data_IF_437617642782
#
_entry.id   IF_437617642782
#
_cell.length_a   1.000
_cell.length_b   1.000
_cell.length_c   1.000
_cell.angle_alpha   90.00
_cell.angle_beta   90.00
_cell.angle_gamma   90.00
#
_symmetry.space_group_name_H-M   'P 1'
#
loop_
_entity.id
_entity.type
_entity.pdbx_description
1 polymer ?
#
# COMPACT_ATOMS: atom_id res chain seq x y z
N UNK A 1 -36.41 -48.12 19.87
CA UNK A 1 -36.77 -46.27 19.31
C UNK A 1 -35.79 -45.98 19.18
N UNK A 2 -35.26 -45.23 17.66
CA UNK A 2 -34.23 -44.84 17.67
C UNK A 2 -34.32 -43.00 18.46
N UNK A 3 -33.49 -43.16 19.11
CA UNK A 3 -32.56 -41.55 20.04
C UNK A 3 -32.56 -40.64 19.49
N UNK A 4 -33.49 -39.47 19.21
CA UNK A 4 -33.52 -38.24 18.59
C UNK A 4 -32.41 -37.50 18.29
N UNK A 5 -31.87 -37.25 17.28
CA UNK A 5 -30.80 -36.30 16.74
C UNK A 5 -30.51 -34.87 17.22
N UNK A 6 -29.40 -34.55 18.38
CA UNK A 6 -29.81 -33.93 19.00
C UNK A 6 -28.82 -33.08 18.40
N UNK A 7 -28.80 -31.46 18.52
CA UNK A 7 -27.89 -30.26 18.04
C UNK A 7 -26.27 -30.69 18.38
N UNK A 8 -25.96 -31.18 19.53
CA UNK A 8 -24.85 -31.35 20.10
C UNK A 8 -24.32 -32.58 19.03
N UNK A 9 -25.25 -33.49 18.54
CA UNK A 9 -24.18 -34.13 17.73
C UNK A 9 -24.36 -33.90 15.94
N UNK A 10 -24.39 -32.53 15.33
CA UNK A 10 -24.86 -31.85 14.78
C UNK A 10 -23.90 -30.38 14.44
N UNK A 11 -22.69 -30.27 15.78
CA UNK A 11 -22.23 -29.09 16.07
C UNK A 11 -20.89 -29.09 14.84
N UNK A 12 -20.45 -30.68 14.47
CA UNK A 12 -19.58 -30.37 14.12
C UNK A 12 -19.86 -30.40 11.93
N UNK A 13 -20.91 -30.06 11.54
CA UNK A 13 -21.56 -30.01 10.57
C UNK A 13 -21.52 -28.64 10.36
N UNK A 14 -21.84 -27.77 11.25
CA UNK A 14 -22.25 -26.44 11.23
C UNK A 14 -21.70 -25.63 11.27
N UNK A 15 -20.53 -25.55 11.73
CA UNK A 15 -19.24 -24.82 12.13
C UNK A 15 -18.09 -24.83 10.82
N UNK A 16 -18.19 -26.02 10.17
CA UNK A 16 -17.37 -26.29 8.70
C UNK A 16 -18.10 -25.17 7.40
N UNK A 17 -19.56 -25.08 7.36
CA UNK A 17 -20.42 -24.08 6.63
C UNK A 17 -20.22 -22.83 6.70
N UNK A 18 -20.19 -22.49 7.93
CA UNK A 18 -20.29 -21.02 8.69
C UNK A 18 -18.61 -20.87 8.33
N UNK A 19 -17.64 -21.18 8.57
CA UNK A 19 -16.39 -21.32 8.05
C UNK A 19 -16.27 -20.57 6.64
N UNK A 20 -16.80 -21.88 5.82
CA UNK A 20 -16.89 -22.00 4.45
C UNK A 20 -17.32 -21.00 3.41
N UNK A 21 -18.62 -20.12 4.48
CA UNK A 21 -19.53 -18.66 4.01
C UNK A 21 -18.81 -17.67 4.33
N UNK A 22 -18.11 -17.66 5.66
CA UNK A 22 -16.83 -16.61 5.86
C UNK A 22 -15.87 -16.63 4.66
N UNK A 23 -14.87 -17.50 5.08
CA UNK A 23 -14.32 -17.77 3.94
C UNK A 23 -14.36 -16.95 2.00
N UNK A 24 -15.13 -17.69 1.96
CA UNK A 24 -15.87 -17.38 0.23
C UNK A 24 -16.07 -15.68 0.30
N UNK A 25 -16.58 -14.91 1.67
CA UNK A 25 -17.21 -13.94 1.70
C UNK A 25 -15.56 -12.94 1.43
N UNK A 26 -14.95 -13.52 2.28
CA UNK A 26 -13.27 -12.62 2.69
C UNK A 26 -12.69 -12.55 1.18
N UNK A 27 -12.42 -13.78 0.60
CA UNK A 27 -11.99 -14.19 -0.96
C UNK A 27 -12.44 -13.47 -1.99
N UNK A 28 -14.25 -13.51 -2.09
CA UNK A 28 -15.18 -12.83 -3.14
C UNK A 28 -14.56 -11.35 -3.27
N UNK A 29 -14.07 -10.21 -2.05
CA UNK A 29 -13.98 -9.09 -1.62
C UNK A 29 -12.90 -8.36 -3.06
N UNK A 30 -12.70 -7.99 -4.21
CA UNK A 30 -11.98 -7.16 -4.18
C UNK A 30 -10.91 -6.69 -3.72
N UNK A 31 -9.69 -6.98 -4.50
CA UNK A 31 -8.36 -6.91 -3.13
C UNK A 31 -7.35 -6.32 -4.49
N UNK A 32 -7.00 -4.90 -3.79
CA UNK A 32 -5.78 -4.46 -4.71
C UNK A 32 -4.59 -4.54 -3.54
N UNK A 33 -4.09 -4.78 -2.78
CA UNK A 33 -3.22 -5.47 -1.64
C UNK A 33 -1.87 -5.90 -2.62
N UNK A 34 -2.35 -7.11 -3.49
CA UNK A 34 -1.26 -7.96 -4.76
C UNK A 34 -0.95 -6.42 -5.15
N UNK A 35 -1.24 -5.86 -5.49
CA UNK A 35 -0.81 -4.88 -6.86
C UNK A 35 0.30 -4.07 -6.35
N UNK A 36 0.19 -3.56 -4.44
CA UNK A 36 1.09 -2.81 -3.64
C UNK A 36 2.10 -3.53 -2.83
N UNK A 37 1.67 -4.22 -2.83
CA UNK A 37 2.47 -5.12 -1.33
C UNK A 37 3.32 -6.80 -2.44
N UNK A 38 4.37 -6.87 -2.07
CA UNK A 38 4.97 -8.26 -2.20
C UNK A 38 4.52 -9.27 -0.96
N UNK A 39 3.79 -10.58 -1.18
CA UNK A 39 3.38 -11.38 -0.78
C UNK A 39 4.59 -12.94 0.24
N UNK A 40 5.20 -12.36 1.09
CA UNK A 40 5.99 -13.42 1.86
C UNK A 40 5.42 -13.97 3.44
N UNK A 41 5.40 -15.27 3.88
CA UNK A 41 5.54 -15.85 4.80
C UNK A 41 6.65 -15.94 5.84
N UNK A 42 6.12 -15.85 7.17
CA UNK A 42 7.23 -15.44 8.47
C UNK A 42 6.80 -16.61 9.56
N UNK A 43 7.43 -17.21 10.20
CA UNK A 43 7.33 -18.04 10.89
C UNK A 43 7.80 -17.07 12.42
N UNK A 44 7.56 -15.77 12.43
CA UNK A 44 8.85 -14.54 13.07
C UNK A 44 7.12 -13.75 13.97
N UNK A 45 7.55 -13.52 15.22
CA UNK A 45 6.87 -12.40 15.36
C UNK A 45 7.19 -11.02 14.92
N UNK A 46 8.29 -10.88 14.65
CA UNK A 46 8.52 -9.36 13.43
C UNK A 46 9.51 -10.03 12.34
N UNK A 47 9.92 -9.61 11.25
CA UNK A 47 11.14 -9.16 10.72
C UNK A 47 11.71 -8.22 10.24
N UNK A 48 12.97 -8.44 10.65
CA UNK A 48 13.43 -7.09 10.24
C UNK A 48 14.55 -7.17 9.19
N UNK A 49 14.55 -6.10 8.40
CA UNK A 49 15.53 -5.55 7.20
C UNK A 49 16.26 -4.61 7.44
N UNK A 50 17.37 -4.94 7.30
CA UNK A 50 18.65 -3.91 7.46
C UNK A 50 19.27 -3.80 6.04
N UNK A 51 19.27 -2.28 5.35
CA UNK A 51 20.17 -1.79 4.17
C UNK A 51 21.20 -1.51 4.01
N UNK A 52 21.69 -2.11 3.19
CA UNK A 52 23.36 -1.71 2.78
C UNK A 52 23.29 -0.71 2.09
N UNK A 53 23.77 0.36 1.93
CA UNK A 53 24.36 1.92 1.25
C UNK A 53 25.41 1.40 -0.27
N UNK A 54 25.04 1.58 -1.15
CA UNK A 54 25.88 1.15 -2.50
C UNK A 54 27.36 1.39 -2.24
N UNK A 55 27.84 1.19 -2.87
CA UNK A 55 29.34 1.80 -3.23
C UNK A 55 29.22 2.93 -3.97
N UNK A 56 30.23 4.20 -3.51
CA UNK A 56 30.14 5.15 -4.54
C UNK A 56 30.78 5.13 -5.86
N UNK A 57 31.44 6.47 -6.90
CA UNK A 57 31.83 5.99 -7.50
C UNK A 57 33.48 5.54 -7.65
N UNK A 58 33.74 5.06 -8.65
CA UNK A 58 35.40 4.86 -8.90
C UNK A 58 36.46 5.63 -9.14
N UNK A 59 36.97 6.84 -8.33
CA UNK A 59 38.19 7.91 -8.57
C UNK A 59 38.93 7.59 -9.70
N UNK A 60 39.43 8.21 -10.12
CA UNK A 60 40.57 7.85 -11.38
C UNK A 60 41.47 7.62 -10.27
N UNK A 61 42.41 6.88 -10.89
CA UNK A 61 43.82 6.31 -10.48
C UNK A 61 45.04 7.58 -10.71
N UNK A 62 45.53 7.76 -9.45
CA UNK A 62 46.44 8.68 -9.31
C UNK A 62 47.67 8.53 -8.87
N UNK A 63 48.20 7.32 -8.75
CA UNK A 63 49.17 6.26 -7.98
C UNK A 63 48.74 5.80 -6.25
N UNK A 64 47.67 6.47 -6.24
CA UNK A 64 47.12 5.52 -4.90
C UNK A 64 46.01 5.26 -4.92
N UNK A 65 45.53 3.46 -4.31
CA UNK A 65 44.42 3.03 -4.59
C UNK A 65 42.99 3.81 -2.96
N UNK A 66 42.02 4.15 -3.83
CA UNK A 66 40.88 4.60 -2.62
C UNK A 66 40.19 3.34 -2.45
N UNK A 67 40.08 3.25 -1.68
CA UNK A 67 39.05 2.15 -0.88
C UNK A 67 37.73 2.29 -0.17
N UNK A 68 36.38 2.07 -0.90
CA UNK A 68 35.51 2.33 -0.26
C UNK A 68 34.48 1.10 -0.50
N UNK A 69 33.60 1.23 1.05
CA UNK A 69 32.79 -0.04 1.28
C UNK A 69 31.38 0.63 1.18
N UNK A 70 30.72 -0.90 1.53
CA UNK A 70 29.32 -0.50 2.06
C UNK A 70 29.15 0.03 3.58
N UNK A 71 28.24 1.18 3.34
CA UNK A 71 27.91 1.21 4.90
C UNK A 71 26.51 0.25 4.83
N UNK A 72 26.23 0.57 6.62
CA UNK A 72 24.49 -0.26 7.47
C UNK A 72 23.61 1.24 6.93
N UNK A 73 22.75 1.04 5.77
CA UNK A 73 21.59 1.91 5.76
C UNK A 73 20.69 1.92 6.75
N UNK A 74 19.42 2.18 6.86
CA UNK A 74 18.69 2.26 7.74
C UNK A 74 17.75 0.53 7.61
N UNK A 75 17.31 0.81 9.21
CA UNK A 75 16.52 -1.08 9.83
C UNK A 75 14.98 -0.60 9.43
N UNK A 76 14.24 -1.37 8.97
CA UNK A 76 13.09 -1.71 8.54
C UNK A 76 12.50 -2.77 9.64
N UNK A 77 12.03 -2.64 10.51
CA UNK A 77 11.01 -3.62 11.51
C UNK A 77 9.90 -3.85 11.39
N UNK A 78 9.54 -4.98 10.53
CA UNK A 78 8.00 -5.64 10.85
C UNK A 78 7.44 -6.70 11.47
N UNK A 79 6.34 -5.50 12.33
CA UNK A 79 5.74 -6.36 13.60
C UNK A 79 4.05 -7.04 12.99
N UNK A 80 4.24 -8.09 12.70
CA UNK A 80 2.72 -8.93 12.91
C UNK A 80 2.10 -8.43 13.90
N UNK A 81 0.39 -8.33 13.25
CA UNK A 81 -0.50 -7.43 14.44
C UNK A 81 -1.74 -9.02 14.03
N UNK A 82 -2.38 -9.45 15.28
CA UNK A 82 -3.70 -10.18 15.45
C UNK A 82 -4.78 -9.41 15.24
N UNK A 83 -5.84 -9.77 13.87
CA UNK A 83 -7.00 -9.17 14.61
C UNK A 83 -7.90 -10.28 14.33
N UNK A 84 -9.18 -10.21 15.52
CA UNK A 84 -10.26 -11.04 15.94
C UNK A 84 -11.03 -10.38 15.97
N UNK A 85 -12.80 -11.30 15.52
CA UNK A 85 -13.63 -10.48 15.39
C UNK A 85 -14.21 -11.87 15.77
N UNK A 86 -15.67 -11.50 16.22
CA UNK A 86 -16.63 -12.97 16.21
C UNK A 86 -18.15 -12.60 16.18
N UNK A 87 -19.19 -13.08 16.27
CA UNK A 87 -19.86 -13.09 16.25
C UNK A 87 -21.08 -14.09 17.56
N UNK A 88 -21.66 -13.45 17.95
CA UNK A 88 -22.32 -13.95 19.03
C UNK A 88 -23.71 -13.61 18.52
N UNK A 89 -24.20 -15.02 18.72
CA UNK A 89 -25.84 -15.41 18.39
C UNK A 89 -26.59 -15.77 19.50
N UNK A 90 -27.71 -15.62 19.79
CA UNK A 90 -28.86 -15.67 20.73
C UNK A 90 -29.12 -17.44 19.94
N UNK A 91 -29.99 -18.60 20.51
CA UNK A 91 -29.45 -19.77 20.05
C UNK A 91 -31.44 -19.75 20.13
N UNK A 92 -32.19 -18.62 20.96
CA UNK A 92 -33.85 -18.37 20.22
C UNK A 92 -33.64 -17.93 18.80
N UNK A 93 -32.55 -17.30 18.56
CA UNK A 93 -32.51 -16.54 16.76
C UNK A 93 -32.27 -17.92 15.53
N UNK A 94 -31.34 -18.43 16.20
CA UNK A 94 -30.71 -19.39 15.33
C UNK A 94 -31.98 -20.61 15.40
N UNK A 95 -32.89 -20.87 16.68
CA UNK A 95 -34.31 -21.99 16.42
C UNK A 95 -34.98 -21.34 15.62
N UNK A 96 -35.26 -19.57 15.51
CA UNK A 96 -36.22 -19.22 14.73
C UNK A 96 -36.36 -19.26 13.76
N UNK A 97 -34.57 -19.19 13.38
CA UNK A 97 -34.58 -18.96 11.81
C UNK A 97 -34.64 -20.12 10.87
N UNK A 98 -36.48 -19.86 9.92
CA UNK A 98 -36.37 -21.14 9.92
C UNK A 98 -35.99 -21.31 8.14
N UNK A 99 -35.21 -20.08 7.84
CA UNK A 99 -34.73 -19.85 6.05
C UNK A 99 -33.02 -20.79 6.37
N UNK A 100 -32.47 -20.18 7.42
CA UNK A 100 -31.14 -20.34 7.31
C UNK A 100 -30.26 -18.83 7.19
N UNK A 101 -30.96 -18.28 6.79
CA UNK A 101 -30.72 -17.20 5.52
C UNK A 101 -29.95 -15.99 6.99
N UNK A 102 -30.94 -16.09 7.90
CA UNK A 102 -30.49 -14.59 8.83
C UNK A 102 -29.23 -15.00 9.73
N UNK A 103 -28.71 -15.96 9.75
CA UNK A 103 -27.57 -16.35 10.52
C UNK A 103 -26.03 -16.81 9.31
N UNK A 104 -26.76 -17.32 8.57
CA UNK A 104 -25.47 -16.94 7.33
C UNK A 104 -25.33 -15.84 7.02
N UNK A 105 -25.97 -15.21 6.86
CA UNK A 105 -26.01 -13.43 6.51
C UNK A 105 -24.65 -12.89 7.38
N UNK A 106 -25.33 -13.38 8.73
CA UNK A 106 -24.47 -12.23 9.39
C UNK A 106 -22.67 -13.21 9.68
N UNK A 107 -22.52 -14.35 9.21
CA UNK A 107 -21.27 -15.20 8.90
C UNK A 107 -20.66 -14.83 7.55
N UNK A 108 -21.50 -14.21 6.75
CA UNK A 108 -20.93 -13.50 5.11
C UNK A 108 -20.92 -12.09 5.66
N UNK A 109 -21.40 -11.54 6.29
CA UNK A 109 -21.12 -10.33 6.90
C UNK A 109 -19.86 -10.04 7.73
N UNK A 110 -19.30 -11.22 8.24
CA UNK A 110 -18.24 -11.61 9.25
C UNK A 110 -17.01 -11.39 8.59
N UNK A 111 -17.27 -12.70 7.23
CA UNK A 111 -16.35 -12.40 5.97
C UNK A 111 -15.77 -10.97 5.07
N UNK A 112 -16.89 -10.00 5.25
CA UNK A 112 -16.54 -8.96 4.27
C UNK A 112 -16.16 -8.07 5.57
N UNK A 113 -16.26 -7.96 6.55
CA UNK A 113 -15.88 -6.85 7.03
C UNK A 113 -14.32 -7.55 8.08
N UNK A 114 -13.89 -8.43 8.07
CA UNK A 114 -12.58 -9.00 7.76
C UNK A 114 -11.66 -8.58 6.47
N UNK A 115 -12.13 -8.51 5.26
CA UNK A 115 -11.97 -7.95 4.29
C UNK A 115 -11.34 -6.50 4.11
N UNK A 116 -12.80 -6.08 4.35
CA UNK A 116 -12.48 -4.42 4.81
C UNK A 116 -11.42 -3.80 5.57
N UNK A 117 -11.31 -4.40 6.42
CA UNK A 117 -10.25 -4.49 7.95
C UNK A 117 -9.07 -4.88 7.23
N UNK A 118 -8.77 -5.70 6.30
CA UNK A 118 -7.36 -5.86 5.78
C UNK A 118 -6.96 -4.39 4.72
N UNK A 119 -8.13 -4.06 3.96
CA UNK A 119 -7.84 -3.47 2.97
C UNK A 119 -7.69 -1.99 3.57
N UNK A 120 -8.30 -1.71 4.89
CA UNK A 120 -8.27 -0.47 5.83
C UNK A 120 -6.78 -0.37 5.88
N UNK A 121 -6.03 -1.27 6.62
CA UNK A 121 -4.66 -1.25 7.12
C UNK A 121 -3.44 -1.72 5.95
N UNK A 122 -4.40 -2.07 4.65
CA UNK A 122 -3.06 -2.10 3.51
C UNK A 122 -3.10 -0.49 3.24
N UNK A 123 -4.41 0.17 2.66
CA UNK A 123 -3.93 1.81 2.41
C UNK A 123 -3.74 2.96 3.10
N UNK A 124 -2.89 2.39 4.69
CA UNK A 124 -2.57 3.00 5.48
C UNK A 124 -1.46 3.70 5.27
N UNK A 125 -0.68 2.81 4.02
CA UNK A 125 0.23 3.59 2.96
C UNK A 125 0.12 4.91 2.50
N UNK A 126 -1.18 4.97 2.25
CA UNK A 126 -1.68 6.22 1.92
C UNK A 126 -1.85 6.95 2.41
N UNK A 127 -2.96 6.80 3.43
CA UNK A 127 -3.88 7.39 4.50
C UNK A 127 -2.81 7.99 5.66
N UNK A 128 -1.24 7.54 5.61
CA UNK A 128 0.01 7.92 6.75
C UNK A 128 1.16 8.11 6.16
N UNK A 129 0.64 8.70 4.73
CA UNK A 129 1.76 8.84 3.86
C UNK A 129 2.58 9.83 4.60
N UNK A 130 2.24 11.36 5.04
CA UNK A 130 2.90 12.52 5.74
C UNK A 130 3.20 12.26 7.32
N UNK A 131 3.18 11.31 7.64
CA UNK A 131 3.77 11.18 8.81
C UNK A 131 3.85 9.54 9.23
N UNK A 132 4.55 9.70 10.54
CA UNK A 132 5.30 8.59 10.80
C UNK A 132 4.48 7.68 11.56
N UNK A 133 4.31 6.43 10.34
CA UNK A 133 3.65 4.98 10.73
C UNK A 133 3.95 4.29 11.71
N UNK A 134 4.03 3.64 12.59
CA UNK A 134 4.43 2.93 13.47
C UNK A 134 3.75 1.39 13.75
N UNK A 135 2.28 1.67 13.16
CA UNK A 135 1.74 0.45 13.60
C UNK A 135 1.97 -1.18 13.07
N UNK A 136 2.74 -1.03 11.88
CA UNK A 136 3.22 -2.16 11.51
C UNK A 136 4.71 -2.43 11.18
N UNK A 137 4.98 -1.56 10.82
CA UNK A 137 6.45 -1.02 10.90
C UNK A 137 7.10 0.02 11.46
N UNK A 138 8.77 -0.13 11.69
CA UNK A 138 9.46 0.79 12.28
C UNK A 138 10.68 1.09 11.36
N UNK A 139 10.69 1.94 10.56
CA UNK A 139 11.89 2.37 9.87
C UNK A 139 12.98 3.57 10.70
N UNK A 140 13.86 2.96 11.12
CA UNK A 140 15.06 3.87 11.80
C UNK A 140 15.36 5.04 11.28
N UNK A 141 15.28 5.52 10.10
CA UNK A 141 15.10 6.84 9.57
C UNK A 141 14.39 7.43 10.25
N UNK A 142 13.07 7.29 11.04
CA UNK A 142 12.23 8.12 11.70
C UNK A 142 11.11 9.53 11.01
N UNK A 143 11.39 9.15 9.65
CA UNK A 143 10.63 9.76 8.91
C UNK A 143 9.67 9.75 8.55
N UNK A 144 8.14 10.31 7.83
CA UNK A 144 7.14 10.04 7.15
C UNK A 144 7.48 9.70 5.64
N UNK A 145 6.63 8.47 5.12
CA UNK A 145 7.04 8.06 3.79
C UNK A 145 6.99 8.90 2.88
N UNK A 146 5.97 10.44 2.93
CA UNK A 146 6.11 11.49 1.56
C UNK A 146 7.06 12.48 2.73
N UNK A 147 7.98 13.07 2.74
CA UNK A 147 8.98 14.44 3.37
C UNK A 147 9.84 14.11 2.40
N UNK A 148 9.81 15.51 3.37
CA UNK A 148 11.31 16.52 2.55
C UNK A 148 12.35 16.94 3.87
N UNK A 149 12.52 15.96 4.54
CA UNK A 149 13.97 15.62 5.04
C UNK A 149 13.90 13.93 5.47
N UNK A 150 14.22 13.18 4.39
CA UNK A 150 14.92 12.09 4.04
C UNK A 150 16.40 12.27 3.66
N UNK A 151 17.32 11.22 4.99
CA UNK A 151 18.36 11.34 4.82
C UNK A 151 19.10 10.17 4.42
N UNK A 152 20.45 10.05 4.34
CA UNK A 152 21.16 8.88 4.15
C UNK A 152 22.13 8.56 5.48
N UNK A 153 22.39 7.59 5.40
CA UNK A 153 23.26 7.56 6.58
C UNK A 153 24.88 7.17 6.04
N UNK A 154 25.13 7.57 4.38
CA UNK A 154 26.56 7.57 4.09
C UNK A 154 26.79 8.66 4.39
N UNK A 155 27.92 8.62 4.96
CA UNK A 155 29.13 10.06 5.24
C UNK A 155 29.46 10.54 3.91
N UNK A 156 29.36 12.01 3.94
CA UNK A 156 29.77 13.09 2.51
C UNK A 156 28.92 13.17 1.59
N UNK A 157 27.35 12.16 1.85
CA UNK A 157 26.69 12.52 0.77
C UNK A 157 25.55 13.78 0.77
N UNK A 158 25.39 15.01 0.27
CA UNK A 158 24.81 15.54 0.45
C UNK A 158 22.84 15.12 0.03
N UNK A 159 22.15 15.64 1.12
CA UNK A 159 20.38 15.33 1.06
C UNK A 159 20.04 16.32 0.36
N UNK A 160 20.85 17.30 0.01
CA UNK A 160 19.50 18.58 -0.34
C UNK A 160 19.31 18.41 -1.99
N UNK A 161 19.34 18.00 -2.43
CA UNK A 161 18.75 17.36 -3.69
C UNK A 161 18.47 15.72 -4.20
N UNK A 162 17.05 15.10 -4.29
CA UNK A 162 17.13 13.57 -5.09
C UNK A 162 16.59 12.97 -3.64
N UNK A 163 16.55 13.71 -2.89
CA UNK A 163 15.81 12.59 -1.62
C UNK A 163 14.99 13.09 -1.10
N UNK A 164 13.87 14.38 -1.21
CA UNK A 164 12.94 14.83 -0.91
C UNK A 164 11.66 14.09 -2.63
N UNK A 165 10.80 13.43 -1.59
CA UNK A 165 9.44 12.84 -2.34
C UNK A 165 7.80 13.73 -1.91
N UNK A 166 8.22 14.48 -0.81
CA UNK A 166 7.02 14.86 -0.77
C UNK A 166 6.86 16.39 -1.79
N UNK A 167 5.53 16.60 -2.51
CA UNK A 167 4.76 17.43 -3.14
C UNK A 167 3.43 18.02 -2.37
N UNK A 168 3.27 19.26 -2.55
CA UNK A 168 2.01 19.82 -2.04
C UNK A 168 0.98 20.28 -2.91
N UNK A 169 1.15 20.19 -4.37
CA UNK A 169 0.26 20.86 -5.25
C UNK A 169 -1.00 19.87 -5.57
N UNK A 170 -2.01 20.31 -6.05
CA UNK A 170 -3.24 19.60 -6.67
C UNK A 170 -3.14 18.82 -7.57
N UNK A 171 -3.21 18.04 -8.41
CA UNK A 171 -3.20 17.37 -9.43
C UNK A 171 -3.30 17.89 -10.65
N UNK A 172 -2.91 18.30 -11.08
CA UNK A 172 -2.77 18.91 -13.22
C UNK A 172 -1.60 18.38 -13.75
N UNK A 173 -2.17 19.25 -15.02
CA UNK A 173 -0.84 18.49 -16.24
C UNK A 173 0.26 19.10 -15.36
N UNK A 174 0.63 20.20 -14.93
CA UNK A 174 2.35 20.51 -14.73
C UNK A 174 2.51 19.57 -13.50
N UNK A 175 1.55 19.53 -12.23
CA UNK A 175 2.18 18.98 -10.70
C UNK A 175 2.48 17.67 -11.71
N UNK A 176 1.82 16.89 -12.48
CA UNK A 176 2.06 15.49 -12.62
C UNK A 176 3.50 15.54 -13.22
N UNK A 177 3.12 16.43 -14.32
CA UNK A 177 4.73 16.46 -15.06
C UNK A 177 6.13 16.83 -14.27
N UNK A 178 5.91 17.26 -13.10
CA UNK A 178 7.04 18.16 -12.11
C UNK A 178 7.21 16.70 -10.90
N UNK A 179 6.23 16.12 -10.68
CA UNK A 179 6.25 15.20 -10.01
C UNK A 179 7.42 13.77 -10.36
N UNK A 180 6.58 13.58 -12.23
CA UNK A 180 7.56 12.62 -12.23
C UNK A 180 9.26 13.13 -13.09
N UNK A 181 9.43 14.44 -12.88
CA UNK A 181 10.61 14.86 -13.29
C UNK A 181 11.65 14.86 -11.72
N UNK A 182 10.73 15.02 -10.42
CA UNK A 182 11.49 14.74 -9.45
C UNK A 182 11.57 13.52 -9.15
N UNK A 183 10.61 12.77 -9.79
CA UNK A 183 10.81 11.08 -9.22
C UNK A 183 11.84 10.32 -9.95
N UNK A 184 12.23 10.73 -11.29
CA UNK A 184 13.14 10.58 -12.01
C UNK A 184 14.85 10.82 -11.84
N UNK A 185 14.84 12.27 -10.59
CA UNK A 185 16.45 12.84 -9.97
C UNK A 185 16.15 12.23 -8.82
N UNK A 186 15.69 11.35 -7.87
CA UNK A 186 15.32 10.51 -7.46
C UNK A 186 16.96 9.86 -7.17
N UNK A 187 17.57 9.56 -6.03
CA UNK A 187 19.02 9.36 -5.63
C UNK A 187 18.76 7.91 -4.56
N UNK A 188 19.84 7.24 -5.04
CA UNK A 188 20.29 6.01 -3.91
C UNK A 188 21.00 6.77 -2.55
N UNK A 189 21.07 5.50 -1.51
CA UNK A 189 21.69 6.30 -0.29
C UNK A 189 23.42 6.54 -0.69
N UNK A 190 23.88 5.80 -1.66
CA UNK A 190 24.90 6.61 -2.04
C UNK A 190 24.86 8.20 -2.46
N UNK A 191 23.92 9.03 -3.17
CA UNK A 191 23.94 10.00 -3.86
C UNK A 191 23.71 9.68 -5.27
N UNK A 192 23.75 8.59 -5.95
CA UNK A 192 23.56 8.22 -7.78
C UNK A 192 22.02 8.00 -7.71
N UNK A 193 22.00 8.80 -8.85
CA UNK A 193 20.63 8.86 -9.34
C UNK A 193 20.27 7.26 -9.45
N UNK A 194 18.64 7.02 -9.40
CA UNK A 194 18.30 5.81 -9.08
C UNK A 194 17.53 5.17 -10.87
N UNK A 195 17.47 5.98 -11.50
CA UNK A 195 17.07 6.40 -13.11
C UNK A 195 15.75 5.72 -13.63
N UNK A 196 14.81 5.45 -12.53
CA UNK A 196 13.68 4.96 -12.48
C UNK A 196 12.05 6.05 -12.94
N UNK A 197 11.31 5.07 -13.55
CA UNK A 197 10.74 6.16 -14.57
C UNK A 197 9.13 5.74 -13.61
N UNK A 198 7.98 6.41 -12.98
CA UNK A 198 6.61 6.65 -12.74
C UNK A 198 5.97 5.61 -13.60
N UNK A 199 5.25 4.66 -13.43
CA UNK A 199 4.56 4.17 -14.41
C UNK A 199 2.82 3.86 -13.39
N UNK A 200 2.93 4.07 -12.46
CA UNK A 200 1.70 4.04 -11.92
C UNK A 200 1.02 5.29 -11.23
N UNK A 201 -0.24 5.44 -11.13
CA UNK A 201 -0.91 6.38 -10.54
C UNK A 201 -2.16 6.68 -9.96
N UNK A 202 -1.65 7.02 -8.29
CA UNK A 202 -3.16 6.09 -7.44
C UNK A 202 -3.57 7.24 -6.62
N UNK A 203 -4.93 7.48 -6.62
CA UNK A 203 -5.65 8.23 -6.44
C UNK A 203 -6.50 7.98 -6.21
N UNK A 204 -7.27 8.84 -5.18
CA UNK A 204 -8.60 8.54 -4.62
C UNK A 204 -9.71 8.42 -5.67
N UNK A 205 -11.36 8.41 -4.84
CA UNK A 205 -12.05 8.30 -5.82
C UNK A 205 -12.43 9.52 -6.55
N UNK A 206 -12.60 10.69 -6.06
CA UNK A 206 -12.49 12.15 -5.61
C UNK A 206 -11.82 12.60 -7.12
N UNK A 207 -10.67 12.03 -7.31
CA UNK A 207 -9.73 12.46 -8.14
C UNK A 207 -9.74 12.00 -9.88
N UNK A 208 -10.46 10.40 -9.81
CA UNK A 208 -10.43 9.45 -10.62
C UNK A 208 -10.64 10.09 -12.04
N UNK A 209 -11.58 10.86 -12.10
CA UNK A 209 -11.77 11.51 -13.01
C UNK A 209 -11.19 12.47 -13.99
N UNK A 210 -10.37 13.14 -13.25
CA UNK A 210 -9.01 14.20 -13.20
C UNK A 210 -8.10 13.31 -13.85
N UNK A 211 -7.80 12.64 -13.18
CA UNK A 211 -6.67 11.60 -13.78
C UNK A 211 -6.87 11.19 -14.91
N UNK A 212 -8.02 10.12 -15.67
CA UNK A 212 -8.35 9.60 -16.53
C UNK A 212 -8.27 10.57 -17.52
N UNK A 213 -8.72 11.96 -17.25
CA UNK A 213 -8.65 13.23 -17.89
C UNK A 213 -7.23 13.73 -18.34
N UNK A 214 -6.40 13.45 -17.47
CA UNK A 214 -4.66 13.89 -17.56
C UNK A 214 -3.96 12.70 -18.54
N UNK A 215 -4.65 11.48 -18.07
CA UNK A 215 -3.38 10.61 -18.77
C UNK A 215 -4.30 9.87 -20.05
N UNK A 216 -5.47 9.62 -19.93
CA UNK A 216 -6.00 8.70 -21.19
C UNK A 216 -6.62 9.51 -22.14
N UNK A 217 -6.17 10.96 -22.12
CA UNK A 217 -6.87 11.67 -23.11
C UNK A 217 -6.16 12.33 -24.34
N UNK A 218 -6.07 12.13 -25.26
CA UNK A 218 -5.32 12.32 -26.55
C UNK A 218 -4.94 13.73 -26.40
N UNK A 219 -6.07 15.10 -26.57
CA UNK A 219 -5.51 16.43 -26.71
C UNK A 219 -5.36 17.33 -25.23
N UNK A 220 -4.63 17.52 -25.40
CA UNK A 220 -4.24 18.78 -23.87
C UNK A 220 -5.21 19.32 -23.66
N UNK A 221 -5.42 19.09 -21.94
CA UNK A 221 -7.20 20.13 -21.46
C UNK A 221 -6.96 21.92 -21.53
N UNK A 222 -5.58 22.33 -21.13
CA UNK A 222 -5.52 23.45 -21.41
C UNK A 222 -5.04 24.72 -22.42
N UNK A 223 -5.49 24.30 -23.68
CA UNK A 223 -5.46 24.98 -24.54
C UNK A 223 -7.06 25.06 -25.72
N UNK A 224 -6.98 26.29 -26.51
CA UNK A 224 -8.24 26.29 -27.15
C UNK A 224 -7.31 26.03 -28.67
N UNK A 225 -6.08 25.16 -28.89
CA UNK A 225 -5.23 24.81 -29.75
C UNK A 225 -4.94 23.68 -29.11
N UNK A 226 -5.40 22.94 -30.59
CA UNK A 226 -5.32 21.18 -30.70
C UNK A 226 -3.63 20.66 -29.71
N UNK A 227 -3.29 20.84 -28.63
CA UNK A 227 -2.04 20.50 -28.40
C UNK A 227 -1.64 18.77 -27.89
N UNK A 228 -1.15 17.65 -28.62
CA UNK A 228 -1.02 16.61 -28.13
C UNK A 228 -0.84 16.65 -26.75
N UNK A 229 -1.22 16.29 -25.89
CA UNK A 229 -0.99 15.86 -24.83
C UNK A 229 0.34 14.48 -24.34
N UNK A 230 1.43 15.37 -23.83
CA UNK A 230 2.52 14.01 -23.59
C UNK A 230 2.51 13.36 -22.70
N UNK A 231 1.23 13.24 -22.07
CA UNK A 231 1.09 12.20 -20.57
C UNK A 231 0.25 10.98 -21.06
N UNK A 232 -0.35 11.53 -22.14
CA UNK A 232 -1.45 10.27 -23.10
C UNK A 232 -0.39 8.97 -22.99
N UNK A 233 -1.26 7.58 -21.74
CA UNK A 233 -0.65 6.20 -21.61
C UNK A 233 0.69 6.33 -20.98
N UNK A 234 0.75 7.66 -20.35
CA UNK A 234 2.18 7.73 -19.53
C UNK A 234 2.36 6.57 -18.20
N UNK A 235 1.20 6.14 -17.77
CA UNK A 235 0.96 5.99 -16.32
C UNK A 235 -0.50 4.75 -16.61
N UNK A 236 -0.55 3.77 -15.18
CA UNK A 236 -1.70 3.16 -15.12
C UNK A 236 -2.62 3.95 -13.68
N UNK A 237 -3.37 4.14 -13.82
CA UNK A 237 -4.32 4.42 -13.22
C UNK A 237 -5.15 3.85 -12.18
N UNK A 238 -4.75 3.85 -10.58
CA UNK A 238 -5.13 2.86 -9.94
C UNK A 238 -5.95 3.51 -8.73
N UNK A 239 -7.59 3.53 -9.36
CA UNK A 239 -8.49 4.48 -8.21
C UNK A 239 -8.41 3.16 -6.75
N UNK A 240 -8.75 3.96 -5.75
CA UNK A 240 -8.43 3.53 -4.42
C UNK A 240 -9.56 4.11 -3.63
N UNK A 241 -11.44 3.12 -3.14
CA UNK A 241 -11.75 3.87 -2.25
C UNK A 241 -11.89 3.68 -0.73
N UNK A 242 -10.08 3.23 -0.56
CA UNK A 242 -9.45 3.63 1.00
C UNK A 242 -8.75 4.23 1.15
N UNK A 243 -8.39 5.12 -0.01
CA UNK A 243 -7.98 6.31 0.00
C UNK A 243 -8.94 7.51 0.90
N UNK A 244 -8.68 7.98 2.12
CA UNK A 244 -9.64 8.76 2.72
C UNK A 244 -9.37 10.56 2.32
N UNK A 245 -8.33 10.73 2.15
CA UNK A 245 -7.96 12.08 1.88
C UNK A 245 -8.71 11.94 0.07
N UNK A 246 -9.25 13.21 -0.04
CA UNK A 246 -9.89 13.74 -1.51
C UNK A 246 -8.95 14.44 -2.18
N UNK A 247 -7.69 15.19 -2.03
CA UNK A 247 -7.04 16.16 -2.76
C UNK A 247 -5.92 14.98 -3.15
N UNK A 248 -5.34 14.07 -2.68
CA UNK A 248 -4.03 13.43 -2.36
C UNK A 248 -4.10 12.66 -3.66
N UNK A 249 -2.56 12.71 -3.95
CA UNK A 249 -2.44 11.51 -5.68
C UNK A 249 -1.02 11.13 -5.14
N UNK A 250 -0.61 10.12 -5.74
CA UNK A 250 1.03 9.50 -5.65
C UNK A 250 1.53 8.72 -6.83
N UNK A 251 2.62 9.06 -7.10
CA UNK A 251 2.99 7.93 -8.58
C UNK A 251 4.16 7.67 -7.71
#
# INVERSE_FOLDING_TARGET
>A
MASPVTSAAMADLLDPRFREITQNEFTAMPDKIPMLYGQETSDRPEERYSDVTPMGDIPEFTGTLAYDGPDLGYDVTVTHKEFAGGIQIERKLYDDDQTGSVVEGMFAELGRSAAKTRQKDAARIFNQSFSVDTKFYNHTEGVALCSNSHTTTRSGVSTASGFDNLGTAALSPTSLAAAITSFRLLRDLAGEPIDEVPDELWVPVNLHLQARELIETIVGLEEASETMNLLDGSMVIHEWARITDTNDWWV
#
